data_IF_985480192932
#
_entry.id   IF_985480192932
#
_cell.length_a   1.000
_cell.length_b   1.000
_cell.length_c   1.000
_cell.angle_alpha   90.00
_cell.angle_beta   90.00
_cell.angle_gamma   90.00
#
_symmetry.space_group_name_H-M   'P 1'
#
loop_
_entity.id
_entity.type
_entity.pdbx_description
1 polymer ?
#
# COMPACT_ATOMS: atom_id res chain seq x y z
N UNK A 1 -29.08 -6.38 7.43
CA UNK A 1 -29.49 -7.59 6.24
C UNK A 1 -30.69 -6.88 6.73
N UNK A 2 -31.16 -6.86 5.21
CA UNK A 2 -32.92 -6.36 5.33
C UNK A 2 -33.52 -7.40 5.73
N UNK A 3 -34.99 -7.41 6.46
CA UNK A 3 -35.80 -8.94 6.50
C UNK A 3 -36.01 -9.25 5.67
N UNK A 4 -36.57 -8.89 4.03
CA UNK A 4 -36.39 -9.71 3.20
C UNK A 4 -35.36 -10.50 2.85
N UNK A 5 -34.14 -10.23 2.98
CA UNK A 5 -32.98 -11.56 2.50
C UNK A 5 -32.64 -12.36 3.57
N UNK A 6 -33.40 -12.41 4.63
CA UNK A 6 -33.33 -13.12 5.68
C UNK A 6 -34.49 -13.96 5.31
N UNK A 7 -35.58 -13.58 4.99
CA UNK A 7 -36.54 -14.90 4.63
C UNK A 7 -36.24 -15.44 3.31
N UNK A 8 -35.64 -14.88 2.52
CA UNK A 8 -35.10 -15.60 1.32
C UNK A 8 -34.51 -16.94 1.85
N UNK A 9 -34.09 -16.48 2.83
CA UNK A 9 -33.24 -17.51 3.56
C UNK A 9 -33.37 -18.95 4.30
N UNK A 10 -34.96 -18.34 4.28
CA UNK A 10 -35.45 -19.66 5.36
C UNK A 10 -37.01 -19.71 5.25
N UNK A 11 -37.22 -19.29 4.37
CA UNK A 11 -38.52 -19.41 3.68
C UNK A 11 -38.91 -19.64 2.03
N UNK A 12 -39.90 -20.31 2.02
CA UNK A 12 -39.91 -21.00 0.57
C UNK A 12 -40.89 -19.85 -0.15
N UNK A 13 -41.67 -19.35 0.49
CA UNK A 13 -43.23 -18.28 -0.08
C UNK A 13 -43.73 -17.34 0.73
N UNK A 14 -43.54 -16.19 0.44
CA UNK A 14 -43.85 -15.42 1.52
C UNK A 14 -44.47 -13.83 0.82
N UNK A 15 -44.37 -12.78 0.84
CA UNK A 15 -44.79 -11.81 0.96
C UNK A 15 -44.41 -10.22 1.62
N UNK A 16 -43.85 -9.76 1.29
CA UNK A 16 -43.55 -8.62 2.36
C UNK A 16 -44.18 -7.24 1.56
N UNK A 17 -45.42 -6.35 2.84
CA UNK A 17 -45.67 -5.16 2.00
C UNK A 17 -44.44 -4.11 1.99
N UNK A 18 -44.87 -2.78 1.54
CA UNK A 18 -44.17 -1.98 1.84
C UNK A 18 -43.17 -1.53 3.19
N UNK A 19 -43.97 -1.34 3.57
CA UNK A 19 -43.28 -1.29 5.72
C UNK A 19 -42.56 -2.21 6.01
N UNK A 20 -42.56 -3.54 5.42
CA UNK A 20 -41.34 -4.53 5.82
C UNK A 20 -40.30 -4.57 5.02
N UNK A 21 -40.06 -4.25 3.62
CA UNK A 21 -39.37 -4.12 2.90
C UNK A 21 -37.58 -3.79 3.23
N UNK A 22 -37.70 -2.88 3.74
CA UNK A 22 -36.58 -1.92 4.56
C UNK A 22 -36.41 -2.32 5.38
N UNK A 23 -36.88 -3.02 6.54
CA UNK A 23 -36.70 -3.20 7.68
C UNK A 23 -35.63 -4.12 8.21
N UNK A 24 -34.65 -3.54 9.05
CA UNK A 24 -32.92 -4.19 9.00
C UNK A 24 -33.32 -5.20 10.59
N UNK A 25 -33.29 -6.88 10.26
CA UNK A 25 -33.37 -7.60 11.54
C UNK A 25 -32.75 -7.09 12.64
N UNK A 26 -31.70 -6.65 12.70
CA UNK A 26 -31.22 -6.38 13.91
C UNK A 26 -31.38 -5.12 14.39
N UNK A 27 -32.22 -4.57 14.16
CA UNK A 27 -33.15 -2.85 14.50
C UNK A 27 -34.42 -3.41 15.34
N UNK A 28 -35.12 -4.95 14.95
CA UNK A 28 -36.46 -4.70 15.22
C UNK A 28 -36.48 -6.02 16.11
N UNK A 29 -37.72 -5.94 16.80
CA UNK A 29 -37.95 -7.31 17.95
C UNK A 29 -39.47 -7.90 17.00
N UNK A 30 -39.34 -9.07 17.46
CA UNK A 30 -40.68 -9.94 16.81
C UNK A 30 -41.38 -10.49 17.64
N UNK A 31 -42.57 -9.90 17.94
CA UNK A 31 -43.69 -10.87 18.81
C UNK A 31 -44.49 -11.40 17.97
N UNK A 32 -44.68 -13.10 18.30
CA UNK A 32 -45.94 -13.40 18.58
C UNK A 32 -46.99 -13.49 18.46
N UNK A 33 -48.10 -12.99 17.87
CA UNK A 33 -49.72 -13.12 18.13
C UNK A 33 -50.48 -13.83 17.66
N UNK A 34 -51.35 -14.75 17.88
CA UNK A 34 -52.20 -15.38 17.38
C UNK A 34 -51.30 -16.22 15.73
N UNK A 35 -52.23 -15.88 14.45
CA UNK A 35 -50.68 -16.42 13.39
C UNK A 35 -50.43 -15.59 12.73
N UNK A 36 -49.91 -14.64 13.43
CA UNK A 36 -49.21 -13.35 13.16
C UNK A 36 -48.23 -12.77 13.83
N UNK A 37 -46.69 -12.44 13.41
CA UNK A 37 -45.39 -11.98 13.70
C UNK A 37 -45.72 -10.87 13.82
N UNK A 38 -45.78 -9.77 14.78
CA UNK A 38 -45.49 -8.63 14.68
C UNK A 38 -43.97 -7.81 14.73
N UNK A 39 -43.52 -7.12 14.21
CA UNK A 39 -42.17 -6.40 13.75
C UNK A 39 -42.77 -5.04 14.44
N UNK A 40 -41.98 -4.80 15.39
CA UNK A 40 -41.52 -3.89 16.38
C UNK A 40 -40.55 -3.20 16.77
N UNK A 41 -40.20 -1.28 16.96
CA UNK A 41 -38.80 -1.07 17.01
C UNK A 41 -38.29 -1.89 18.52
N UNK A 42 -36.97 -1.52 18.39
CA UNK A 42 -36.11 -2.23 19.82
C UNK A 42 -36.77 -2.44 20.89
N UNK A 43 -37.68 -0.99 21.16
CA UNK A 43 -38.36 -0.68 22.28
C UNK A 43 -39.60 -1.25 22.19
N UNK A 44 -39.97 -1.53 21.34
CA UNK A 44 -40.87 -2.24 21.49
C UNK A 44 -42.63 -1.38 21.77
N UNK A 45 -42.22 -0.23 21.79
CA UNK A 45 -43.18 0.42 21.40
C UNK A 45 -43.87 0.57 20.24
N UNK A 46 -43.72 0.91 19.04
CA UNK A 46 -44.19 1.20 17.42
C UNK A 46 -44.00 -0.41 17.11
N UNK A 47 -45.19 -0.68 16.54
CA UNK A 47 -45.61 -1.41 15.18
C UNK A 47 -45.03 -0.87 14.15
N UNK A 48 -43.97 -1.78 13.26
CA UNK A 48 -43.38 -1.38 11.90
C UNK A 48 -44.64 -2.02 10.79
N UNK A 49 -44.85 -3.22 11.32
CA UNK A 49 -45.88 -4.08 10.52
C UNK A 49 -45.99 -5.42 11.07
N UNK A 50 -46.86 -5.96 10.68
CA UNK A 50 -47.16 -7.63 10.59
C UNK A 50 -47.22 -8.21 9.83
N UNK A 51 -46.66 -9.72 9.57
CA UNK A 51 -46.55 -10.49 8.98
C UNK A 51 -48.01 -12.04 9.35
N UNK A 52 -48.38 -12.04 8.29
CA UNK A 52 -49.32 -13.24 8.38
C UNK A 52 -48.78 -14.66 7.98
N UNK A 53 -49.01 -15.46 9.39
CA UNK A 53 -48.32 -17.10 9.49
C UNK A 53 -49.57 -17.93 8.16
N UNK A 54 -49.35 -18.52 7.67
CA UNK A 54 -50.76 -19.14 6.10
C UNK A 54 -50.35 -20.11 5.62
N UNK A 55 -51.46 -21.46 5.98
CA UNK A 55 -50.96 -22.59 5.03
C UNK A 55 -50.98 -22.41 3.60
N UNK A 56 -51.70 -21.10 3.05
CA UNK A 56 -51.94 -20.95 1.72
C UNK A 56 -52.15 -19.72 1.05
N UNK A 57 -51.15 -19.43 -0.19
CA UNK A 57 -51.49 -17.77 -0.48
C UNK A 57 -52.69 -17.12 -0.29
N UNK A 58 -52.84 -15.86 0.38
CA UNK A 58 -54.19 -15.19 0.69
C UNK A 58 -54.73 -14.50 -0.53
N UNK A 59 -55.96 -14.77 -0.34
CA UNK A 59 -56.32 -13.61 -1.87
C UNK A 59 -56.09 -12.04 -2.17
N UNK A 60 -55.35 -11.22 -1.05
CA UNK A 60 -55.03 -10.66 -0.47
C UNK A 60 -53.68 -9.79 -0.84
N UNK A 61 -53.47 -9.45 -1.84
CA UNK A 61 -51.76 -9.01 -2.12
C UNK A 61 -51.13 -8.08 -1.67
N UNK A 62 -52.09 -7.37 -0.66
CA UNK A 62 -51.94 -6.19 0.26
C UNK A 62 -51.25 -6.16 1.64
N UNK A 63 -51.20 -7.46 1.96
CA UNK A 63 -51.03 -8.14 3.53
C UNK A 63 -49.49 -8.57 3.11
N UNK A 64 -48.60 -8.52 3.98
CA UNK A 64 -47.62 -9.60 4.56
C UNK A 64 -47.84 -10.81 4.52
N UNK A 65 -47.58 -11.89 4.06
CA UNK A 65 -47.52 -13.21 4.71
C UNK A 65 -46.26 -14.31 4.19
N UNK A 66 -46.09 -15.26 5.25
CA UNK A 66 -45.21 -16.42 4.87
C UNK A 66 -46.23 -18.03 5.05
N UNK A 67 -45.40 -18.46 3.76
CA UNK A 67 -46.18 -19.93 4.03
C UNK A 67 -45.33 -21.13 4.91
N UNK A 68 -45.97 -21.62 5.83
CA UNK A 68 -45.85 -22.48 6.62
C UNK A 68 -46.66 -23.76 6.79
N UNK A 69 -45.99 -24.87 6.61
CA UNK A 69 -46.26 -27.12 7.04
C UNK A 69 -46.45 -26.63 8.46
N UNK A 70 -45.81 -26.30 9.13
CA UNK A 70 -45.66 -26.44 10.86
C UNK A 70 -46.48 -25.19 11.52
N UNK A 71 -47.15 -25.55 12.77
CA UNK A 71 -48.29 -25.10 13.22
C UNK A 71 -47.63 -23.93 13.70
N UNK A 72 -47.99 -22.28 13.98
CA UNK A 72 -47.69 -21.02 13.87
C UNK A 72 -46.03 -21.40 14.87
N UNK A 73 -46.78 -21.56 16.42
CA UNK A 73 -45.56 -21.92 17.38
C UNK A 73 -44.42 -22.42 17.30
N UNK A 74 -44.60 -23.61 15.85
CA UNK A 74 -43.15 -24.53 15.78
C UNK A 74 -42.64 -23.59 14.87
N UNK A 75 -43.24 -23.08 13.70
CA UNK A 75 -42.34 -22.01 12.89
C UNK A 75 -41.59 -20.98 13.78
N UNK A 76 -42.34 -19.91 14.82
CA UNK A 76 -41.84 -19.41 15.35
C UNK A 76 -40.74 -19.40 15.92
N UNK A 77 -40.68 -20.28 16.95
CA UNK A 77 -39.19 -21.07 17.42
C UNK A 77 -38.45 -21.12 16.61
N UNK A 78 -38.51 -21.79 15.41
CA UNK A 78 -37.59 -22.11 14.14
C UNK A 78 -36.95 -20.59 13.97
N UNK A 79 -37.85 -19.67 13.52
CA UNK A 79 -37.71 -18.17 13.14
C UNK A 79 -37.18 -17.57 14.18
N UNK A 80 -37.26 -17.80 15.53
CA UNK A 80 -36.62 -16.98 16.39
C UNK A 80 -35.41 -17.24 16.42
N UNK A 81 -35.33 -18.93 16.34
CA UNK A 81 -33.65 -19.81 16.25
C UNK A 81 -32.65 -19.08 15.48
N UNK A 82 -33.19 -19.02 14.20
CA UNK A 82 -32.53 -18.62 13.17
C UNK A 82 -31.91 -17.20 12.93
N UNK A 83 -33.13 -16.48 13.39
CA UNK A 83 -32.78 -14.82 14.00
C UNK A 83 -31.13 -14.62 14.98
N UNK A 84 -31.63 -15.35 16.10
CA UNK A 84 -30.76 -15.36 17.14
C UNK A 84 -29.11 -15.82 16.36
N UNK A 85 -29.17 -16.67 15.40
CA UNK A 85 -27.73 -17.34 14.46
C UNK A 85 -27.75 -16.14 13.90
N UNK A 86 -28.95 -15.94 12.94
CA UNK A 86 -27.90 -14.60 12.40
C UNK A 86 -27.57 -13.23 13.35
N UNK A 87 -27.73 -13.15 14.35
CA UNK A 87 -27.32 -11.85 14.90
C UNK A 87 -26.13 -12.48 15.39
N UNK A 88 -25.78 -13.78 16.09
CA UNK A 88 -24.59 -14.10 16.59
C UNK A 88 -23.39 -13.71 15.32
N UNK A 89 -23.94 -14.54 13.90
CA UNK A 89 -23.07 -14.08 13.18
C UNK A 89 -22.72 -12.69 12.52
N UNK A 90 -23.60 -11.65 12.78
CA UNK A 90 -23.26 -10.52 12.50
C UNK A 90 -22.39 -9.95 13.58
N UNK A 91 -22.65 -10.59 14.82
CA UNK A 91 -21.27 -10.15 15.82
C UNK A 91 -20.22 -10.62 15.71
N UNK A 92 -19.97 -11.90 15.01
CA UNK A 92 -18.92 -12.32 14.98
C UNK A 92 -18.19 -11.14 13.77
N UNK A 93 -19.17 -10.86 12.45
CA UNK A 93 -18.62 -10.01 11.61
C UNK A 93 -18.17 -8.89 12.52
N UNK A 94 -18.40 -8.06 13.15
CA UNK A 94 -17.93 -6.92 13.65
C UNK A 94 -16.81 -7.03 14.87
N UNK A 95 -16.99 -8.45 14.96
CA UNK A 95 -15.49 -8.56 15.86
C UNK A 95 -14.56 -8.76 15.10
N UNK A 96 -14.52 -9.13 13.68
CA UNK A 96 -13.37 -9.66 12.50
C UNK A 96 -12.29 -8.44 12.69
N UNK A 97 -12.90 -6.81 12.83
CA UNK A 97 -12.60 -5.94 12.80
C UNK A 97 -11.21 -5.81 13.75
N UNK A 98 -11.39 -6.70 14.85
CA UNK A 98 -10.17 -7.00 16.07
C UNK A 98 -9.17 -7.73 16.15
N UNK A 99 -9.41 -8.25 15.14
CA UNK A 99 -8.22 -9.36 14.46
C UNK A 99 -7.26 -9.02 14.18
N UNK A 100 -6.18 -9.31 14.19
CA UNK A 100 -4.79 -8.82 13.43
C UNK A 100 -4.79 -8.90 11.80
N UNK A 101 -5.76 -9.84 11.37
CA UNK A 101 -5.70 -10.46 9.97
C UNK A 101 -7.35 -9.99 9.94
N UNK A 102 -7.78 -9.52 10.03
CA UNK A 102 -9.75 -8.92 9.85
C UNK A 102 -9.64 -9.34 8.80
N UNK A 103 -9.03 -8.90 7.25
CA UNK A 103 -10.04 -9.27 6.03
C UNK A 103 -10.19 -10.91 6.10
N UNK A 104 -9.10 -11.31 6.54
CA UNK A 104 -9.08 -13.13 6.42
C UNK A 104 -10.23 -13.64 7.24
N UNK A 105 -10.01 -12.79 8.43
CA UNK A 105 -10.96 -13.39 9.30
C UNK A 105 -12.86 -12.87 9.20
N UNK A 106 -12.80 -12.01 8.14
CA UNK A 106 -14.46 -11.69 7.60
C UNK A 106 -14.97 -12.54 6.89
N UNK A 107 -13.79 -13.00 5.52
CA UNK A 107 -14.13 -14.02 4.81
C UNK A 107 -14.38 -15.00 5.39
N UNK A 108 -13.53 -15.81 6.45
CA UNK A 108 -14.02 -16.81 7.14
C UNK A 108 -15.24 -16.77 7.78
N UNK A 109 -15.64 -15.92 8.20
CA UNK A 109 -17.42 -15.67 8.84
C UNK A 109 -18.11 -15.49 7.95
N UNK A 110 -18.11 -15.14 6.70
CA UNK A 110 -18.89 -15.12 5.64
C UNK A 110 -19.26 -16.10 4.78
N UNK A 111 -18.00 -17.05 4.93
CA UNK A 111 -18.30 -18.79 4.09
C UNK A 111 -19.44 -19.30 4.65
N UNK A 112 -19.71 -19.06 5.91
CA UNK A 112 -20.96 -19.48 6.37
C UNK A 112 -22.23 -19.50 5.49
N UNK A 113 -21.81 -18.24 5.36
CA UNK A 113 -23.33 -17.67 4.41
C UNK A 113 -23.34 -18.01 3.09
N UNK A 114 -22.24 -17.67 2.68
CA UNK A 114 -22.03 -17.75 0.81
C UNK A 114 -21.45 -19.04 0.43
N UNK A 115 -21.88 -19.12 -0.58
CA UNK A 115 -21.69 -20.60 -1.58
C UNK A 115 -20.56 -20.55 -2.18
N UNK A 116 -20.47 -19.19 -3.33
CA UNK A 116 -19.47 -19.42 -4.61
C UNK A 116 -17.90 -18.47 -3.60
N UNK A 117 -16.92 -19.31 -3.41
CA UNK A 117 -15.58 -18.71 -3.47
C UNK A 117 -15.40 -17.19 -3.41
N UNK A 118 -14.22 -16.75 -2.19
CA UNK A 118 -14.88 -15.21 -2.75
C UNK A 118 -13.40 -14.59 -2.45
N UNK A 119 -12.57 -13.64 -3.47
CA UNK A 119 -11.24 -13.32 -3.01
C UNK A 119 -11.41 -11.76 -3.37
N UNK A 120 -10.46 -10.84 -2.27
CA UNK A 120 -10.50 -10.43 -2.14
C UNK A 120 -9.01 -9.39 -2.28
N UNK A 121 -8.80 -8.41 -3.71
CA UNK A 121 -7.33 -7.61 -3.99
C UNK A 121 -7.43 -6.43 -3.93
N UNK A 122 -6.54 -5.68 -2.95
CA UNK A 122 -6.30 -4.38 -2.90
C UNK A 122 -6.41 -3.40 -4.14
N UNK A 123 -6.03 -2.46 -4.10
CA UNK A 123 -5.88 -1.63 -5.47
C UNK A 123 -4.59 -2.00 -6.26
N UNK A 124 -3.49 -2.54 -5.36
CA UNK A 124 -2.49 -3.40 -6.32
C UNK A 124 -2.35 -4.34 -6.33
N UNK A 125 -3.77 -4.81 -6.77
CA UNK A 125 -3.86 -6.33 -6.72
C UNK A 125 -3.00 -7.77 -5.86
N UNK A 126 -2.79 -7.45 -4.57
CA UNK A 126 -2.22 -7.99 -3.61
C UNK A 126 -3.70 -9.05 -2.89
N UNK A 127 -3.28 -10.07 -2.95
CA UNK A 127 -4.32 -10.81 -1.96
C UNK A 127 -4.71 -10.85 -1.02
N UNK A 128 -5.63 -9.74 -0.39
CA UNK A 128 -6.02 -9.63 1.25
C UNK A 128 -6.50 -10.49 1.93
N UNK A 129 -7.14 -11.71 0.96
CA UNK A 129 -7.69 -13.02 1.43
C UNK A 129 -8.62 -13.71 0.15
N UNK A 130 -9.26 -14.98 0.97
CA UNK A 130 -10.06 -15.57 0.50
C UNK A 130 -10.66 -16.47 1.02
N UNK A 131 -11.97 -17.16 0.52
CA UNK A 131 -13.01 -17.68 1.03
C UNK A 131 -12.32 -19.29 0.41
N UNK A 132 -12.96 -19.93 1.57
CA UNK A 132 -12.35 -21.55 0.23
C UNK A 132 -13.64 -22.31 -0.60
N UNK A 133 -14.78 -21.29 -0.23
CA UNK A 133 -16.46 -22.53 -1.19
C UNK A 133 -16.63 -23.64 -0.72
N UNK A 134 -17.46 -24.23 -1.31
CA UNK A 134 -18.32 -25.26 -0.87
C UNK A 134 -17.67 -26.64 -1.43
N UNK A 135 -16.48 -26.51 -2.30
CA UNK A 135 -16.11 -27.67 -3.17
C UNK A 135 -14.64 -27.71 -3.13
N UNK A 136 -14.02 -26.23 -2.69
CA UNK A 136 -12.66 -26.25 -2.36
C UNK A 136 -11.69 -26.22 -4.45
N UNK A 137 -12.32 -25.79 -4.78
CA UNK A 137 -12.02 -25.57 -6.23
C UNK A 137 -11.67 -24.61 -6.72
N UNK A 138 -10.80 -23.69 -5.92
CA UNK A 138 -10.04 -22.18 -6.82
C UNK A 138 -9.18 -22.67 -7.67
N UNK A 139 -9.33 -23.96 -8.72
CA UNK A 139 -7.85 -24.66 -9.71
C UNK A 139 -7.60 -23.08 -9.87
N UNK A 140 -8.27 -22.59 -10.70
CA UNK A 140 -8.04 -21.46 -11.66
C UNK A 140 -7.00 -20.36 -10.80
N UNK A 141 -7.62 -20.26 -9.73
CA UNK A 141 -6.91 -18.83 -8.85
C UNK A 141 -6.09 -19.70 -8.23
N UNK A 142 -5.62 -20.74 -7.96
CA UNK A 142 -4.58 -21.35 -6.87
C UNK A 142 -3.43 -20.70 -6.95
N UNK A 143 -3.17 -20.21 -8.51
CA UNK A 143 -1.45 -19.52 -8.13
C UNK A 143 -1.52 -18.29 -7.67
N UNK A 144 -2.84 -17.53 -7.96
CA UNK A 144 -3.05 -16.40 -7.11
C UNK A 144 -3.06 -16.63 -5.51
N UNK A 145 -3.26 -17.22 -5.16
CA UNK A 145 -3.92 -17.49 -3.86
C UNK A 145 -2.87 -18.32 -3.32
N UNK A 146 -1.62 -18.69 -3.67
CA UNK A 146 -0.37 -19.12 -3.36
C UNK A 146 0.62 -18.51 -3.20
N UNK A 147 0.78 -17.46 -4.65
CA UNK A 147 1.10 -16.18 -5.13
C UNK A 147 1.27 -15.34 -3.91
N UNK A 148 0.07 -14.85 -3.80
CA UNK A 148 -0.51 -13.99 -2.86
C UNK A 148 -0.70 -12.67 -3.35
N UNK A 149 -1.05 -12.88 -4.45
CA UNK A 149 -1.24 -11.48 -5.92
C UNK A 149 -2.02 -11.78 -6.81
N UNK A 150 -2.71 -11.09 -8.16
CA UNK A 150 -2.95 -11.66 -9.24
C UNK A 150 -1.68 -12.34 -10.04
N UNK A 151 -2.21 -13.66 -10.18
CA UNK A 151 -1.14 -14.12 -11.04
C UNK A 151 -1.54 -15.19 -11.94
N UNK A 152 -1.65 -15.21 -12.87
CA UNK A 152 -2.32 -15.83 -14.19
C UNK A 152 -1.38 -16.30 -15.37
N UNK A 153 -1.19 -17.45 -15.84
CA UNK A 153 -0.50 -17.81 -17.44
C UNK A 153 -1.01 -17.44 -18.42
N UNK A 154 0.17 -16.80 -19.15
CA UNK A 154 0.16 -16.43 -20.71
C UNK A 154 -0.65 -15.48 -21.47
N UNK A 155 -0.84 -15.54 -21.93
CA UNK A 155 -2.28 -14.80 -22.84
C UNK A 155 -3.53 -14.25 -21.87
N UNK A 156 -3.93 -15.34 -21.02
CA UNK A 156 -4.88 -15.06 -20.07
C UNK A 156 -4.80 -13.52 -19.43
N UNK A 157 -3.81 -13.44 -18.91
CA UNK A 157 -3.22 -12.43 -18.17
C UNK A 157 -3.40 -10.91 -18.80
N UNK A 158 -2.89 -10.76 -19.76
CA UNK A 158 -3.65 -9.76 -20.97
C UNK A 158 -4.93 -9.21 -20.85
N UNK A 159 -5.89 -10.02 -21.21
CA UNK A 159 -7.45 -9.96 -20.97
C UNK A 159 -7.83 -9.60 -19.93
N UNK A 160 -7.37 -10.56 -18.93
CA UNK A 160 -7.37 -9.92 -17.26
C UNK A 160 -7.23 -8.59 -16.92
N UNK A 161 -6.04 -8.33 -17.51
CA UNK A 161 -5.18 -6.68 -17.44
C UNK A 161 -6.06 -5.62 -17.63
N UNK A 162 -6.73 -6.37 -18.99
CA UNK A 162 -8.04 -5.21 -19.84
C UNK A 162 -9.15 -5.09 -19.22
N UNK A 163 -9.29 -6.50 -18.50
CA UNK A 163 -10.82 -6.21 -17.43
C UNK A 163 -10.72 -5.15 -16.38
N UNK A 164 -9.68 -5.39 -15.41
CA UNK A 164 -9.30 -4.36 -14.10
C UNK A 164 -9.06 -3.68 -14.52
N UNK A 165 -8.68 -2.68 -15.48
CA UNK A 165 -8.99 -1.40 -16.33
C UNK A 165 -9.81 -0.87 -16.81
N UNK A 166 -10.77 -1.45 -17.23
CA UNK A 166 -12.49 -1.47 -17.37
C UNK A 166 -13.39 -0.52 -16.61
N UNK A 167 -14.41 0.56 -17.04
CA UNK A 167 -15.15 1.38 -16.05
C UNK A 167 -16.40 0.19 -15.74
N UNK A 168 -16.39 -0.42 -16.30
CA UNK A 168 -17.83 -1.74 -16.42
C UNK A 168 -17.53 -2.49 -15.22
N UNK A 169 -16.34 -2.89 -14.12
CA UNK A 169 -16.41 -3.58 -13.01
C UNK A 169 -16.79 -2.81 -11.78
N UNK A 170 -16.88 -1.14 -11.77
CA UNK A 170 -17.75 -0.72 -10.92
C UNK A 170 -18.80 -1.39 -10.37
N UNK A 171 -19.67 -1.59 -11.51
CA UNK A 171 -21.12 -1.98 -11.23
C UNK A 171 -21.38 -3.43 -11.42
N UNK A 172 -19.69 -4.04 -11.04
CA UNK A 172 -19.91 -5.05 -11.05
C UNK A 172 -19.91 -5.96 -12.36
N UNK A 173 -19.39 -7.29 -12.72
CA UNK A 173 -19.98 -7.93 -14.06
C UNK A 173 -19.36 -9.39 -13.87
N UNK A 174 -20.03 -10.44 -14.67
CA UNK A 174 -19.39 -11.67 -14.56
C UNK A 174 -18.49 -11.75 -16.13
N UNK A 175 -17.97 -12.73 -15.98
CA UNK A 175 -16.63 -12.62 -16.57
C UNK A 175 -16.32 -14.07 -17.01
N UNK A 176 -16.18 -14.44 -18.27
CA UNK A 176 -15.63 -15.64 -18.72
C UNK A 176 -14.85 -15.47 -19.89
N UNK A 177 -13.44 -15.96 -19.33
CA UNK A 177 -11.97 -15.92 -20.24
C UNK A 177 -11.14 -17.36 -20.34
N UNK A 178 -10.91 -17.15 -21.68
CA UNK A 178 -10.29 -18.35 -22.26
C UNK A 178 -9.44 -18.43 -20.88
N UNK A 179 -9.01 -19.79 -20.72
CA UNK A 179 -7.79 -20.11 -19.87
C UNK A 179 -8.44 -20.21 -18.04
N UNK A 180 -9.78 -19.81 -17.97
CA UNK A 180 -10.23 -20.27 -16.97
C UNK A 180 -11.20 -21.03 -17.31
N UNK A 181 -11.72 -22.55 -16.06
CA UNK A 181 -12.93 -23.21 -16.16
C UNK A 181 -14.12 -22.66 -15.75
N UNK A 182 -14.09 -21.67 -14.73
CA UNK A 182 -15.05 -21.33 -14.18
C UNK A 182 -15.26 -19.83 -14.82
N UNK A 183 -16.03 -19.70 -14.78
CA UNK A 183 -16.90 -17.79 -15.05
C UNK A 183 -16.38 -17.46 -13.44
N UNK A 184 -16.11 -16.40 -13.50
CA UNK A 184 -16.13 -15.60 -12.03
C UNK A 184 -16.81 -14.16 -12.26
N UNK A 185 -17.64 -13.56 -11.17
CA UNK A 185 -18.38 -12.12 -10.97
C UNK A 185 -17.02 -11.39 -10.63
N UNK A 186 -16.84 -10.06 -11.16
CA UNK A 186 -15.48 -8.93 -10.58
C UNK A 186 -16.27 -7.78 -10.79
N UNK A 187 -15.72 -7.19 -8.89
CA UNK A 187 -16.52 -6.14 -8.79
C UNK A 187 -15.59 -5.15 -8.19
N UNK A 188 -15.42 -3.85 -8.81
CA UNK A 188 -14.74 -2.93 -8.31
C UNK A 188 -15.09 -1.92 -6.95
N UNK A 189 -14.74 -2.33 -5.79
CA UNK A 189 -15.20 -1.42 -4.88
C UNK A 189 -14.74 -0.57 -4.08
N UNK A 190 -15.38 0.78 -4.43
CA UNK A 190 -14.36 2.14 -4.39
C UNK A 190 -15.02 2.51 -2.53
N UNK A 191 -13.85 3.33 -2.14
CA UNK A 191 -14.28 3.36 -0.79
C UNK A 191 -14.22 4.92 -0.57
N UNK A 192 -14.68 5.42 0.78
CA UNK A 192 -15.34 7.17 1.15
C UNK A 192 -13.59 8.69 0.75
N UNK A 193 -12.79 7.20 0.64
CA UNK A 193 -11.30 7.68 0.89
C UNK A 193 -10.86 8.07 -0.86
N UNK A 194 -11.50 7.46 -1.57
CA UNK A 194 -11.53 7.15 -3.15
C UNK A 194 -9.86 6.14 -2.62
N UNK A 195 -9.72 5.14 -2.00
CA UNK A 195 -9.11 4.07 -2.26
C UNK A 195 -9.99 2.99 -2.37
N UNK A 196 -9.61 1.97 -3.23
CA UNK A 196 -10.31 0.89 -3.82
C UNK A 196 -9.83 -0.51 -4.10
N UNK A 197 -10.49 -1.44 -3.86
CA UNK A 197 -10.01 -2.87 -3.97
C UNK A 197 -11.09 -3.96 -4.73
N UNK A 198 -10.82 -5.16 -5.26
CA UNK A 198 -11.31 -6.27 -6.08
C UNK A 198 -11.82 -7.25 -5.41
N UNK A 199 -13.12 -7.03 -5.80
CA UNK A 199 -14.00 -8.47 -5.38
C UNK A 199 -14.09 -9.40 -6.45
N UNK A 200 -13.67 -10.77 -6.45
CA UNK A 200 -13.63 -11.56 -6.98
C UNK A 200 -14.19 -12.68 -6.65
N UNK A 201 -15.45 -13.36 -7.28
CA UNK A 201 -16.61 -14.31 -6.80
C UNK A 201 -16.32 -15.22 -7.87
N UNK A 202 -15.82 -16.32 -7.72
CA UNK A 202 -15.59 -17.49 -8.60
C UNK A 202 -17.02 -17.97 -8.34
N UNK A 203 -17.31 -18.20 -10.21
CA UNK A 203 -18.87 -19.50 -10.12
C UNK A 203 -18.93 -20.65 -10.14
N UNK A 204 -18.66 -21.28 -9.18
CA UNK A 204 -19.09 -22.94 -8.89
C UNK A 204 -20.23 -22.87 -9.06
N UNK A 205 -21.35 -22.26 -8.51
CA UNK A 205 -22.90 -22.66 -8.52
C UNK A 205 -23.41 -20.98 -9.15
N UNK A 206 -23.31 -20.52 -10.53
CA UNK A 206 -23.62 -19.84 -10.93
C UNK A 206 -24.86 -19.27 -10.63
N UNK A 207 -26.04 -19.97 -10.40
CA UNK A 207 -27.37 -19.66 -9.56
C UNK A 207 -27.42 -19.26 -8.51
N UNK A 208 -26.66 -19.24 -7.77
CA UNK A 208 -26.65 -18.69 -6.10
C UNK A 208 -25.86 -17.69 -5.85
N UNK A 209 -25.13 -16.90 -7.66
CA UNK A 209 -24.71 -15.39 -7.43
C UNK A 209 -25.45 -14.49 -6.70
N UNK A 210 -26.77 -14.20 -6.99
CA UNK A 210 -27.87 -13.36 -6.69
C UNK A 210 -28.01 -13.46 -5.27
N UNK A 211 -27.75 -14.43 -4.39
CA UNK A 211 -27.85 -14.98 -3.29
C UNK A 211 -26.85 -14.39 -2.19
N UNK A 212 -25.61 -14.91 -2.78
CA UNK A 212 -24.46 -14.52 -2.63
C UNK A 212 -23.86 -13.10 -2.66
N UNK A 213 -24.39 -12.35 -3.30
CA UNK A 213 -24.26 -10.93 -3.76
C UNK A 213 -25.31 -9.87 -2.75
N UNK A 214 -26.51 -10.69 -2.49
CA UNK A 214 -26.98 -9.70 -1.15
C UNK A 214 -26.64 -10.25 0.19
N UNK A 215 -26.00 -11.23 0.18
CA UNK A 215 -25.70 -11.13 1.95
C UNK A 215 -24.06 -10.62 1.56
N UNK A 216 -23.62 -10.33 0.25
CA UNK A 216 -21.81 -9.25 0.87
C UNK A 216 -22.26 -7.82 0.93
N UNK A 217 -23.34 -7.47 -0.51
CA UNK A 217 -23.64 -6.16 0.01
C UNK A 217 -24.50 -5.59 1.10
N UNK A 218 -25.25 -6.79 2.05
CA UNK A 218 -25.19 -6.56 3.56
C UNK A 218 -24.52 -6.12 4.25
N UNK A 219 -22.78 -6.51 4.04
CA UNK A 219 -22.28 -6.61 4.61
C UNK A 219 -20.88 -5.73 4.10
N UNK A 220 -21.35 -5.01 2.96
CA UNK A 220 -20.24 -4.74 1.98
C UNK A 220 -19.47 -3.26 2.99
N UNK A 221 -20.02 -1.92 3.85
CA UNK A 221 -19.69 -1.40 4.93
C UNK A 221 -18.29 -1.84 5.30
N UNK A 222 -18.76 -3.04 6.26
CA UNK A 222 -17.88 -3.72 7.06
C UNK A 222 -16.42 -4.78 6.66
N UNK A 223 -16.79 -4.96 4.80
CA UNK A 223 -15.87 -5.57 4.28
C UNK A 223 -14.54 -4.23 3.87
N UNK A 224 -15.59 -3.11 4.00
CA UNK A 224 -14.59 -1.68 3.26
C UNK A 224 -13.87 -1.24 4.18
N UNK A 225 -14.62 -1.22 5.72
CA UNK A 225 -13.61 -1.15 7.03
C UNK A 225 -12.59 -1.78 7.20
N UNK A 226 -12.88 -3.36 7.26
CA UNK A 226 -11.81 -3.84 7.39
C UNK A 226 -10.55 -3.96 6.32
N UNK A 227 -10.66 -3.56 4.96
CA UNK A 227 -9.90 -3.19 4.16
C UNK A 227 -9.58 -1.94 4.40
N UNK A 228 -10.24 -1.27 4.65
CA UNK A 228 -9.19 0.70 5.25
C UNK A 228 -8.23 0.59 6.49
N UNK A 229 -8.77 -0.41 7.22
CA UNK A 229 -8.02 -1.07 8.07
C UNK A 229 -6.46 -1.53 8.20
N UNK A 230 -6.69 -2.51 6.74
CA UNK A 230 -5.86 -3.27 6.15
C UNK A 230 -4.83 -2.35 5.89
N UNK A 231 -5.04 -1.09 5.32
CA UNK A 231 -4.60 -0.43 4.41
C UNK A 231 -3.95 0.94 4.87
N UNK A 232 -3.86 0.76 6.52
CA UNK A 232 -2.94 1.41 7.62
C UNK A 232 -1.78 1.81 7.52
N UNK A 233 -0.99 2.79 7.30
CA UNK A 233 -1.91 4.49 7.90
C UNK A 233 -1.79 5.46 6.51
N UNK A 234 -2.11 4.71 5.33
CA UNK A 234 -1.70 6.16 3.90
C UNK A 234 -2.61 5.95 2.87
N UNK A 235 -3.38 7.59 3.20
CA UNK A 235 -4.61 7.64 2.16
C UNK A 235 -3.68 7.47 0.59
N UNK A 236 -4.27 6.35 0.04
CA UNK A 236 -3.55 6.25 -1.48
C UNK A 236 -4.39 7.14 -2.27
N UNK A 237 -4.29 8.20 -3.18
CA UNK A 237 -4.73 8.64 -3.86
C UNK A 237 -4.50 7.91 -5.15
N UNK A 238 -3.35 7.16 -5.44
CA UNK A 238 -3.15 6.33 -6.80
C UNK A 238 -3.09 4.73 -6.53
N UNK A 239 -3.16 4.50 -8.12
CA UNK A 239 -3.97 3.25 -8.52
C UNK A 239 -2.80 2.00 -7.86
N UNK A 240 -2.89 0.72 -8.95
CA UNK A 240 -1.99 -0.33 -8.52
C UNK A 240 -0.39 0.33 -8.23
N UNK A 241 -0.09 1.02 -9.27
CA UNK A 241 1.32 1.51 -9.34
C UNK A 241 1.83 1.94 -7.77
N UNK A 242 0.69 2.67 -7.29
CA UNK A 242 1.64 3.31 -5.67
C UNK A 242 1.33 2.20 -4.72
N UNK A 243 0.88 1.72 -5.08
CA UNK A 243 0.42 0.22 -3.55
C UNK A 243 1.60 -0.91 -4.04
N UNK A 244 1.94 -1.20 -4.95
CA UNK A 244 2.85 -1.82 -5.61
C UNK A 244 4.48 -1.08 -5.09
N UNK A 245 4.77 0.10 -5.46
CA UNK A 245 5.98 1.23 -5.02
C UNK A 245 5.92 0.63 -3.45
N UNK A 246 4.73 0.85 -2.59
CA UNK A 246 4.74 0.72 -1.02
C UNK A 246 5.41 -0.68 -0.66
N UNK A 247 4.49 -1.50 -1.65
CA UNK A 247 4.82 -3.01 -0.79
C UNK A 247 6.66 -3.47 -1.39
N UNK A 248 7.55 -2.94 -2.15
CA UNK A 248 8.47 -2.56 -2.96
C UNK A 248 9.48 -1.89 -1.34
N UNK A 249 9.12 -0.61 -1.04
CA UNK A 249 9.53 -0.23 0.29
C UNK A 249 9.60 -1.25 1.44
N UNK A 250 7.95 -1.79 1.65
CA UNK A 250 7.76 -2.45 3.01
C UNK A 250 8.76 -3.83 3.00
N UNK A 251 8.82 -4.44 2.14
CA UNK A 251 8.98 -5.90 1.71
C UNK A 251 10.20 -6.12 0.96
N UNK A 252 11.54 -5.75 1.72
CA UNK A 252 12.88 -6.12 1.02
C UNK A 252 12.90 -7.23 -0.24
N UNK A 253 11.55 -8.15 0.36
CA UNK A 253 12.31 -9.40 -0.86
C UNK A 253 11.43 -9.69 -1.07
N UNK A 254 10.13 -8.80 -1.80
CA UNK A 254 9.30 -8.88 -3.24
C UNK A 254 10.09 -9.32 -4.31
N UNK A 255 9.31 -10.52 -4.93
CA UNK A 255 10.30 -11.31 -6.01
C UNK A 255 10.02 -10.26 -7.42
N UNK A 256 10.98 -10.50 -7.95
CA UNK A 256 10.87 -9.41 -9.39
C UNK A 256 9.26 -10.02 -10.34
N UNK A 257 9.24 -11.06 -10.28
CA UNK A 257 8.13 -11.54 -10.68
C UNK A 257 6.86 -11.34 -10.27
N UNK A 258 6.65 -11.40 -8.97
CA UNK A 258 5.73 -10.50 -8.78
C UNK A 258 5.63 -8.79 -9.32
N UNK A 259 6.27 -8.50 -9.24
CA UNK A 259 7.04 -7.04 -9.74
C UNK A 259 5.69 -6.61 -11.02
N UNK A 260 6.57 -7.23 -11.98
CA UNK A 260 6.34 -7.67 -13.03
C UNK A 260 4.72 -8.22 -13.50
N UNK A 261 4.72 -9.03 -12.52
CA UNK A 261 2.88 -9.86 -12.62
C UNK A 261 2.14 -8.08 -12.45
N UNK A 262 2.60 -7.51 -10.95
CA UNK A 262 1.43 -6.55 -11.51
C UNK A 262 1.50 -5.34 -12.16
N UNK A 263 2.35 -5.25 -12.65
CA UNK A 263 3.07 -3.87 -13.53
C UNK A 263 2.43 -4.47 -15.25
N UNK A 264 1.89 -5.72 -14.90
CA UNK A 264 1.22 -6.05 -16.37
C UNK A 264 -0.02 -5.20 -15.79
N UNK A 265 -1.02 -5.06 -14.97
CA UNK A 265 -2.39 -4.84 -14.49
C UNK A 265 -2.45 -3.36 -14.16
N UNK A 266 -1.01 -2.21 -14.58
CA UNK A 266 -0.71 -0.74 -14.52
C UNK A 266 -1.54 -0.02 -15.58
N UNK A 267 -2.59 0.78 -16.19
CA UNK A 267 -2.85 1.65 -16.91
C UNK A 267 -1.74 2.87 -17.18
N UNK A 268 -0.62 3.02 -16.43
CA UNK A 268 0.27 3.95 -16.14
C UNK A 268 1.36 3.35 -16.96
N UNK A 269 2.03 3.08 -17.85
CA UNK A 269 3.10 2.74 -18.41
C UNK A 269 4.45 3.84 -17.90
N UNK A 270 4.77 3.86 -17.14
CA UNK A 270 6.04 4.51 -16.92
C UNK A 270 7.34 4.67 -17.82
N UNK A 271 7.23 5.53 -18.35
CA UNK A 271 8.57 6.23 -19.05
C UNK A 271 9.93 6.03 -18.22
N UNK A 272 10.69 5.01 -18.91
CA UNK A 272 12.00 4.92 -17.87
C UNK A 272 13.13 5.40 -18.61
N UNK A 273 14.12 6.09 -18.10
CA UNK A 273 14.54 6.15 -16.68
C UNK A 273 13.54 6.86 -16.00
N UNK A 274 13.78 6.26 -14.82
CA UNK A 274 12.72 6.81 -13.53
C UNK A 274 13.73 7.37 -12.48
N UNK A 275 13.10 8.60 -11.56
CA UNK A 275 14.07 8.86 -10.46
C UNK A 275 13.27 8.84 -9.17
N UNK A 276 13.76 9.01 -7.97
CA UNK A 276 12.75 9.03 -6.71
C UNK A 276 13.15 10.98 -6.30
N UNK A 277 12.24 11.44 -6.08
CA UNK A 277 12.11 12.73 -5.33
C UNK A 277 11.50 12.90 -4.23
N UNK A 278 12.16 12.46 -2.90
CA UNK A 278 11.59 12.77 -1.59
C UNK A 278 11.34 14.35 -0.96
N UNK A 279 10.02 14.69 -0.79
CA UNK A 279 10.10 16.17 -0.33
C UNK A 279 9.94 15.77 1.28
N UNK A 280 10.43 16.36 1.92
CA UNK A 280 10.19 16.78 3.67
C UNK A 280 9.09 17.61 3.43
N UNK A 281 7.89 17.04 3.91
CA UNK A 281 6.73 17.85 4.10
C UNK A 281 6.52 18.67 5.47
N UNK A 282 6.36 20.26 5.87
CA UNK A 282 5.97 20.61 6.87
C UNK A 282 4.56 21.03 6.83
N UNK A 283 4.15 20.52 7.94
CA UNK A 283 2.75 19.89 8.53
C UNK A 283 1.52 21.25 8.10
N UNK A 284 1.89 21.85 6.39
CA UNK A 284 1.13 23.12 5.67
C UNK A 284 0.95 22.75 4.44
N UNK A 285 -0.23 22.61 3.59
CA UNK A 285 -0.73 22.71 2.71
C UNK A 285 0.05 23.03 1.51
N UNK A 286 0.81 22.30 0.63
CA UNK A 286 1.55 21.89 -0.25
C UNK A 286 0.88 22.55 -1.67
N UNK A 287 -0.28 23.11 -1.77
CA UNK A 287 -1.18 23.62 -2.65
C UNK A 287 -0.26 24.13 -4.14
N UNK A 288 0.77 25.21 -4.10
CA UNK A 288 1.22 25.50 -5.13
C UNK A 288 1.77 24.47 -5.88
N UNK A 289 2.54 23.37 -5.71
CA UNK A 289 3.10 22.59 -6.32
C UNK A 289 2.30 21.70 -7.33
N UNK A 290 0.40 21.72 -7.01
CA UNK A 290 -0.35 20.86 -7.62
C UNK A 290 0.01 20.60 -9.22
N UNK A 291 0.36 21.85 -9.68
CA UNK A 291 0.31 21.77 -11.19
C UNK A 291 1.27 20.84 -11.94
N UNK A 292 2.51 20.79 -11.89
CA UNK A 292 3.97 20.04 -12.01
C UNK A 292 4.06 18.65 -11.68
N UNK A 293 3.65 18.65 -10.20
CA UNK A 293 3.91 17.37 -9.24
C UNK A 293 2.63 16.57 -9.94
N UNK A 294 1.63 16.60 -10.25
CA UNK A 294 0.10 15.99 -10.36
C UNK A 294 0.19 15.21 -11.49
N UNK A 295 1.24 15.53 -12.72
CA UNK A 295 1.89 14.23 -13.58
C UNK A 295 2.37 12.94 -13.05
N UNK A 296 3.10 13.15 -11.64
CA UNK A 296 4.09 12.07 -11.36
C UNK A 296 2.90 11.52 -10.08
N UNK A 297 3.54 9.64 -10.04
CA UNK A 297 3.18 8.94 -9.22
C UNK A 297 3.78 9.92 -7.19
N UNK A 298 2.50 9.77 -6.75
CA UNK A 298 3.03 10.30 -5.48
C UNK A 298 2.47 10.26 -4.42
N UNK A 299 3.19 8.97 -3.30
CA UNK A 299 2.45 9.02 -2.22
C UNK A 299 3.30 8.95 -0.85
N UNK A 300 2.49 9.68 0.24
CA UNK A 300 3.30 9.74 1.56
C UNK A 300 3.67 8.37 1.92
N UNK A 301 5.29 8.57 2.67
CA UNK A 301 6.02 7.67 2.71
C UNK A 301 6.80 7.60 4.24
N UNK A 302 6.65 7.32 5.54
CA UNK A 302 7.33 7.62 6.77
C UNK A 302 7.25 9.03 6.94
N UNK A 303 7.95 9.75 6.82
CA UNK A 303 8.33 11.30 6.95
C UNK A 303 8.26 11.96 5.56
N UNK A 304 7.83 11.26 4.34
CA UNK A 304 8.35 11.96 3.13
C UNK A 304 7.12 11.77 2.26
N UNK A 305 6.91 12.93 0.79
CA UNK A 305 5.95 12.43 0.11
C UNK A 305 7.15 12.20 -0.63
N UNK A 306 6.65 10.89 -1.50
CA UNK A 306 7.58 10.19 -2.45
C UNK A 306 7.13 10.50 -3.77
N UNK A 307 7.47 11.38 -4.24
CA UNK A 307 7.48 11.17 -6.34
C UNK A 307 8.45 10.14 -7.05
N UNK A 308 7.67 10.05 -8.09
CA UNK A 308 8.52 8.91 -8.97
C UNK A 308 8.73 9.97 -10.00
N UNK A 309 9.55 10.34 -10.78
CA UNK A 309 9.34 11.36 -11.97
C UNK A 309 9.94 10.29 -12.88
N UNK A 310 9.51 10.39 -14.18
CA UNK A 310 10.10 10.14 -15.54
C UNK A 310 11.11 11.03 -16.15
N UNK A 311 12.08 10.12 -16.03
CA UNK A 311 14.11 10.95 -16.42
C UNK A 311 13.95 10.80 -18.09
N UNK A 312 13.05 10.63 -18.64
CA UNK A 312 12.95 10.66 -20.36
C UNK A 312 13.65 11.56 -20.88
N UNK A 313 12.87 12.87 -20.38
CA UNK A 313 13.41 14.20 -21.02
C UNK A 313 14.62 15.38 -20.07
N UNK A 314 15.39 15.41 -20.56
CA UNK A 314 16.30 16.16 -19.45
C UNK A 314 15.47 17.67 -19.22
N UNK A 315 14.85 18.41 -20.07
CA UNK A 315 14.21 19.00 -19.78
C UNK A 315 13.11 18.78 -18.40
N UNK A 316 12.20 17.90 -18.56
CA UNK A 316 11.50 17.49 -17.26
C UNK A 316 12.34 17.94 -15.68
N UNK A 317 13.46 17.56 -16.20
CA UNK A 317 14.40 17.21 -13.91
C UNK A 317 14.41 18.84 -14.08
N UNK A 318 15.34 19.56 -15.08
CA UNK A 318 15.59 21.15 -15.39
C UNK A 318 14.10 21.94 -14.85
N UNK A 319 13.34 22.14 -15.15
CA UNK A 319 11.68 22.19 -15.05
C UNK A 319 11.52 22.07 -13.29
N UNK A 320 11.60 21.03 -13.08
CA UNK A 320 11.13 20.08 -11.42
C UNK A 320 12.17 21.32 -10.59
N UNK A 321 13.40 21.14 -10.77
CA UNK A 321 14.36 21.92 -10.09
C UNK A 321 14.07 23.34 -9.88
N UNK A 322 14.08 23.83 -10.84
CA UNK A 322 13.90 25.77 -11.29
C UNK A 322 12.88 25.87 -10.40
N UNK A 323 11.83 25.03 -10.67
CA UNK A 323 10.26 25.88 -9.53
C UNK A 323 10.41 25.47 -8.30
N UNK A 324 10.96 23.53 -8.23
CA UNK A 324 10.70 23.59 -6.85
C UNK A 324 11.66 24.32 -6.17
N UNK A 325 12.94 24.33 -6.25
CA UNK A 325 13.83 25.01 -5.39
C UNK A 325 13.88 26.03 -4.67
N UNK A 326 13.24 27.16 -5.73
CA UNK A 326 13.19 28.64 -4.69
C UNK A 326 12.09 28.34 -4.03
N UNK A 327 11.04 27.41 -4.37
CA UNK A 327 9.62 27.44 -2.83
C UNK A 327 10.36 26.41 -2.13
N UNK A 328 11.20 25.93 -1.93
CA UNK A 328 11.94 24.96 -1.23
C UNK A 328 12.76 25.59 0.08
N UNK A 329 13.28 26.76 -0.57
CA UNK A 329 14.13 27.46 -0.18
C UNK A 329 13.84 28.76 0.30
N UNK A 330 12.57 28.93 0.35
CA UNK A 330 11.09 30.05 0.44
C UNK A 330 10.86 29.45 2.23
N UNK A 331 10.66 28.05 2.12
CA UNK A 331 9.93 27.56 3.54
C UNK A 331 10.95 26.92 4.59
N UNK A 332 11.76 27.38 3.96
CA UNK A 332 12.98 26.73 4.75
C UNK A 332 12.89 24.89 5.12
N UNK A 333 12.80 24.51 3.60
CA UNK A 333 12.65 22.97 3.89
C UNK A 333 13.46 21.97 2.82
N UNK A 334 13.63 20.95 2.98
CA UNK A 334 14.50 20.29 1.64
C UNK A 334 13.50 18.84 0.93
N UNK A 335 14.39 18.70 -0.57
CA UNK A 335 13.85 17.82 -1.02
C UNK A 335 15.35 16.81 -1.47
N UNK A 336 15.41 15.91 -1.37
CA UNK A 336 16.41 14.75 -2.25
C UNK A 336 15.99 14.59 -3.33
N UNK A 337 16.69 14.00 -4.22
CA UNK A 337 16.60 13.17 -5.67
C UNK A 337 17.60 12.63 -5.75
N UNK A 338 17.10 11.34 -6.31
CA UNK A 338 17.96 10.15 -6.64
C UNK A 338 18.59 9.94 -7.77
N UNK A 339 19.35 9.23 -8.28
CA UNK A 339 20.19 9.03 -9.34
C UNK A 339 18.49 8.18 -10.35
N UNK A 340 19.23 8.08 -11.75
CA UNK A 340 18.52 7.61 -12.52
C UNK A 340 18.52 5.93 -12.40
N UNK A 341 17.23 5.60 -12.48
CA UNK A 341 16.95 3.91 -12.26
C UNK A 341 15.69 3.18 -13.88
N UNK A 342 16.39 1.97 -14.60
CA UNK A 342 15.26 1.54 -15.09
C UNK A 342 14.59 0.33 -14.95
N UNK A 343 14.86 -0.56 -13.49
CA UNK A 343 14.20 -1.13 -13.16
C UNK A 343 13.72 -0.99 -11.93
N UNK A 344 12.10 -1.45 -11.74
CA UNK A 344 11.28 -1.12 -10.53
C UNK A 344 11.94 -2.22 -9.28
N UNK A 345 12.26 -2.92 -9.43
CA UNK A 345 12.69 -3.69 -8.12
C UNK A 345 13.85 -3.31 -7.16
N UNK A 346 14.62 -1.85 -8.13
CA UNK A 346 15.46 -1.61 -7.20
C UNK A 346 14.88 -0.16 -6.90
N UNK A 347 13.50 0.16 -6.72
CA UNK A 347 13.36 1.39 -5.79
C UNK A 347 13.03 1.87 -4.74
N UNK A 348 13.35 0.63 -4.10
CA UNK A 348 13.94 1.11 -2.75
C UNK A 348 15.15 1.51 -2.39
N UNK A 349 16.17 1.15 -3.49
CA UNK A 349 17.86 1.60 -3.33
C UNK A 349 17.77 3.02 -3.97
N UNK A 350 16.85 3.26 -4.96
CA UNK A 350 16.66 4.74 -5.26
C UNK A 350 15.73 5.76 -4.52
N UNK A 351 14.75 5.25 -3.46
CA UNK A 351 14.49 5.37 -2.49
C UNK A 351 15.29 5.76 -1.29
N UNK A 352 16.03 5.45 -1.13
CA UNK A 352 17.14 5.34 0.17
C UNK A 352 18.51 6.28 0.06
N UNK A 353 18.79 6.49 -1.93
CA UNK A 353 19.21 7.70 -2.00
C UNK A 353 18.97 9.15 -2.07
N UNK A 354 17.45 8.80 -2.46
CA UNK A 354 16.83 10.35 -1.95
C UNK A 354 16.85 10.50 -0.71
N UNK A 355 16.57 9.98 0.23
CA UNK A 355 16.90 9.58 1.55
C UNK A 355 18.13 10.49 2.39
N UNK A 356 19.10 9.86 1.51
CA UNK A 356 20.06 10.06 2.12
C UNK A 356 21.14 11.38 1.51
N UNK A 357 20.31 11.72 -0.14
CA UNK A 357 20.70 13.13 -0.49
C UNK A 357 20.33 14.00 0.36
N UNK A 358 18.88 13.95 1.18
CA UNK A 358 18.45 15.01 2.24
C UNK A 358 19.59 15.12 3.43
N UNK A 359 19.80 13.87 4.03
CA UNK A 359 20.63 13.79 5.50
C UNK A 359 21.98 13.94 5.42
N UNK A 360 22.75 13.84 3.91
CA UNK A 360 23.86 14.23 4.05
C UNK A 360 23.50 15.78 3.25
N UNK A 361 22.94 16.29 2.17
CA UNK A 361 23.02 17.41 1.61
C UNK A 361 22.92 18.37 2.76
N UNK A 362 21.90 18.34 4.15
CA UNK A 362 22.08 19.90 5.23
C UNK A 362 21.85 21.22 4.72
N UNK A 363 21.47 21.12 3.56
CA UNK A 363 20.93 22.39 2.77
C UNK A 363 19.45 22.56 2.74
N UNK A 364 18.75 23.84 2.51
CA UNK A 364 17.68 24.15 2.27
C UNK A 364 17.54 23.73 0.66
N UNK A 365 16.69 23.41 -0.49
CA UNK A 365 16.49 23.24 -1.62
C UNK A 365 16.50 21.65 -1.58
N UNK A 366 16.61 21.42 -3.00
CA UNK A 366 17.09 20.03 -3.63
C UNK A 366 17.99 20.04 -3.38
N UNK A 367 18.56 18.55 -3.10
CA UNK A 367 19.84 18.12 -2.79
C UNK A 367 19.90 16.70 -3.94
N UNK A 368 20.83 16.56 -4.64
CA UNK A 368 21.02 15.51 -5.86
C UNK A 368 21.96 14.53 -5.13
N UNK A 369 21.43 13.04 -5.39
CA UNK A 369 22.51 12.04 -4.49
C UNK A 369 24.01 11.99 -4.84
N UNK A 370 23.68 12.54 -6.79
CA UNK A 370 25.08 12.37 -7.00
C UNK A 370 26.29 13.14 -6.88
N UNK A 371 25.58 14.13 -5.85
CA UNK A 371 26.92 15.51 -4.96
C UNK A 371 27.63 14.50 -3.83
N UNK A 372 26.74 13.25 -3.18
CA UNK A 372 27.23 12.65 -2.11
C UNK A 372 27.35 11.54 -2.21
N UNK A 373 27.49 10.92 -3.07
CA UNK A 373 27.57 9.26 -2.91
C UNK A 373 29.09 8.86 -2.65
N UNK A 374 30.02 9.52 -2.63
CA UNK A 374 31.33 9.47 -1.51
C UNK A 374 30.96 9.67 -0.26
N UNK A 375 29.96 10.86 0.07
CA UNK A 375 29.80 11.23 1.82
C UNK A 375 29.39 10.18 1.91
N UNK A 376 28.11 8.97 1.43
CA UNK A 376 27.48 8.04 1.71
C UNK A 376 28.32 6.77 1.47
N UNK A 377 29.16 6.55 1.27
CA UNK A 377 30.07 5.47 0.98
C UNK A 377 30.95 5.17 1.74
N UNK A 378 31.58 6.46 2.35
CA UNK A 378 32.11 6.66 3.77
C UNK A 378 31.48 6.48 5.28
N UNK A 379 30.02 7.30 4.84
CA UNK A 379 29.32 6.74 6.08
C UNK A 379 29.20 5.57 6.58
N UNK A 380 28.84 4.51 4.83
CA UNK A 380 28.13 2.80 5.42
C UNK A 380 29.79 2.44 5.77
N UNK A 381 31.02 2.76 5.03
CA UNK A 381 32.17 2.08 5.34
C UNK A 381 32.51 2.21 6.96
N UNK A 382 32.10 3.38 7.20
CA UNK A 382 32.99 3.96 8.78
C UNK A 382 31.76 3.29 9.86
N UNK A 383 30.85 2.55 9.37
CA UNK A 383 30.14 1.64 10.76
C UNK A 383 30.43 0.49 10.70
N UNK A 384 31.56 0.22 9.95
CA UNK A 384 32.14 -1.72 9.84
C UNK A 384 33.11 -1.34 11.27
N UNK A 385 33.10 -2.05 12.30
CA UNK A 385 34.09 -2.26 13.51
C UNK A 385 35.31 -2.80 12.97
N UNK A 386 35.16 -3.62 11.84
CA UNK A 386 36.58 -4.22 11.43
C UNK A 386 37.59 -3.13 10.62
N UNK A 387 37.05 -2.17 10.08
CA UNK A 387 37.30 -1.40 9.13
C UNK A 387 38.47 -0.37 9.77
N UNK A 388 38.87 -0.27 11.67
CA UNK A 388 40.07 0.40 11.87
C UNK A 388 41.29 -0.45 12.04
N UNK A 389 40.94 -2.11 11.18
CA UNK A 389 42.40 -2.34 11.22
C UNK A 389 42.84 -2.31 9.84
N UNK A 390 42.40 -1.92 8.80
CA UNK A 390 41.99 -0.83 7.53
C UNK A 390 42.60 0.05 7.48
N UNK A 391 42.77 1.28 8.28
CA UNK A 391 43.07 2.37 8.38
C UNK A 391 44.89 2.53 8.82
N UNK A 392 45.14 3.74 8.06
CA UNK A 392 46.70 4.00 8.34
C UNK A 392 46.81 4.45 9.58
N UNK A 393 47.81 3.51 10.11
CA UNK A 393 48.43 3.94 11.76
C UNK A 393 49.12 5.05 11.89
N UNK A 394 49.75 6.18 10.54
CA UNK A 394 50.55 7.15 10.17
C UNK A 394 49.21 8.45 10.82
N UNK A 395 48.55 7.96 10.17
CA UNK A 395 47.41 9.35 9.96
C UNK A 395 46.56 8.99 11.04
N UNK A 396 46.10 7.90 11.84
CA UNK A 396 45.97 7.85 13.34
C UNK A 396 46.61 8.56 14.44
N UNK A 397 47.46 7.81 14.07
CA UNK A 397 48.81 8.77 15.18
C UNK A 397 49.36 10.05 14.91
N UNK A 398 49.28 10.56 13.30
CA UNK A 398 49.14 12.11 13.04
C UNK A 398 47.87 12.80 13.87
N UNK A 399 46.53 12.35 13.69
CA UNK A 399 45.67 13.32 14.03
C UNK A 399 45.66 13.19 16.02
N UNK A 400 46.00 11.90 16.40
CA UNK A 400 46.57 12.00 17.76
C UNK A 400 47.50 12.82 18.49
N UNK A 401 48.48 13.05 17.92
CA UNK A 401 49.82 13.87 18.10
C UNK A 401 49.53 15.70 17.56
N UNK A 402 49.15 15.55 16.21
CA UNK A 402 49.12 16.99 16.04
C UNK A 402 47.98 17.36 15.07
N UNK A 403 47.01 17.78 15.36
CA UNK A 403 45.30 17.92 15.02
C UNK A 403 45.55 18.93 14.03
N UNK A 404 46.71 20.54 14.05
CA UNK A 404 46.64 21.05 12.94
C UNK A 404 47.33 20.73 11.81
N UNK A 405 48.50 19.58 11.84
CA UNK A 405 49.13 19.25 10.85
C UNK A 405 47.99 17.82 10.30
N UNK A 406 47.21 17.24 10.84
CA UNK A 406 46.20 16.28 10.45
C UNK A 406 44.83 17.22 9.81
N UNK A 407 44.58 18.05 9.60
CA UNK A 407 43.65 18.87 9.07
C UNK A 407 44.42 19.80 7.84
N UNK A 408 45.66 20.01 7.86
CA UNK A 408 46.37 20.37 6.92
C UNK A 408 46.28 19.10 5.56
N UNK A 409 46.94 18.13 6.09
CA UNK A 409 46.51 17.33 5.09
C UNK A 409 45.22 16.72 4.45
N UNK A 410 44.41 16.22 5.68
CA UNK A 410 42.88 16.42 5.13
C UNK A 410 42.50 17.71 4.15
N UNK A 411 42.85 18.79 4.27
CA UNK A 411 42.12 19.77 3.54
C UNK A 411 43.14 19.52 2.12
N UNK A 412 44.63 19.26 2.26
CA UNK A 412 45.26 19.34 0.95
C UNK A 412 44.95 18.21 0.20
N UNK A 413 44.56 16.92 0.95
CA UNK A 413 44.06 15.57 -0.52
C UNK A 413 42.32 16.03 -0.53
N UNK A 414 41.69 16.38 0.15
CA UNK A 414 40.17 17.12 -0.62
C UNK A 414 40.21 17.87 -1.55
N UNK A 415 41.48 19.07 -1.51
CA UNK A 415 41.67 20.04 -2.68
C UNK A 415 42.42 19.59 -3.91
N UNK A 416 43.10 18.71 -3.67
CA UNK A 416 43.40 17.02 -4.76
C UNK A 416 44.86 17.90 -5.03
N UNK A 417 45.53 18.11 -4.01
CA UNK A 417 46.65 18.53 -3.42
C UNK A 417 46.98 20.27 -4.14
N UNK A 418 46.18 20.74 -4.32
CA UNK A 418 46.05 22.25 -4.87
C UNK A 418 46.86 23.33 -3.62
N UNK A 419 47.87 23.19 -3.47
CA UNK A 419 48.34 23.88 -3.22
C UNK A 419 48.06 25.60 -2.38
N UNK A 420 47.40 26.24 -3.84
CA UNK A 420 46.93 27.56 -3.51
C UNK A 420 45.20 27.75 -2.54
N UNK A 421 44.52 26.75 -2.97
CA UNK A 421 43.34 26.47 -2.77
C UNK A 421 42.87 26.39 -1.37
N UNK A 422 44.20 25.32 -0.81
CA UNK A 422 44.57 24.43 0.31
C UNK A 422 44.97 25.84 1.33
N UNK A 423 46.08 26.59 0.60
CA UNK A 423 46.34 27.71 1.70
C UNK A 423 45.40 28.91 1.58
N UNK A 424 44.56 29.45 1.08
CA UNK A 424 43.23 29.77 1.02
C UNK A 424 42.60 29.28 2.03
N UNK A 425 41.82 28.06 2.00
CA UNK A 425 40.82 27.17 2.59
C UNK A 425 41.21 27.29 4.21
N UNK A 426 42.61 26.73 4.30
CA UNK A 426 43.14 26.82 5.91
C UNK A 426 43.89 28.67 6.47
N UNK A 427 43.16 29.56 4.99
CA UNK A 427 43.66 30.84 5.65
C UNK A 427 45.23 30.99 6.59
N UNK A 428 46.35 30.39 5.61
CA UNK A 428 47.67 30.46 6.03
C UNK A 428 48.59 31.16 4.58
N UNK A 429 49.60 31.62 4.96
CA UNK A 429 50.75 31.97 3.80
C UNK A 429 50.92 30.01 2.97
N UNK A 430 51.55 30.27 1.80
CA UNK A 430 51.93 29.39 0.88
C UNK A 430 52.96 28.74 1.46
N UNK A 431 54.07 29.26 2.10
CA UNK A 431 55.05 28.67 2.82
C UNK A 431 54.70 28.30 3.94
N UNK A 432 53.85 28.44 4.80
CA UNK A 432 53.31 27.83 6.27
C UNK A 432 53.18 26.98 5.59
N UNK A 433 52.07 26.56 4.48
CA UNK A 433 51.20 25.08 4.23
C UNK A 433 52.48 24.23 3.78
N UNK A 434 53.84 24.90 2.68
CA UNK A 434 55.26 23.89 2.27
C UNK A 434 55.57 23.56 3.50
N UNK A 435 55.55 24.13 4.65
CA UNK A 435 56.60 23.86 6.00
C UNK A 435 55.41 23.01 6.61
N UNK A 436 54.45 22.67 6.64
CA UNK A 436 53.66 21.71 7.42
C UNK A 436 53.44 20.63 6.55
N UNK A 437 53.31 20.74 5.40
CA UNK A 437 53.33 19.67 4.29
C UNK A 437 54.98 18.56 4.47
N UNK A 438 56.04 19.37 4.32
CA UNK A 438 57.10 19.08 4.65
C UNK A 438 57.14 17.88 5.99
N UNK A 439 56.86 18.80 7.40
CA UNK A 439 56.60 17.92 8.44
C UNK A 439 55.71 16.62 8.57
N UNK A 440 54.76 16.71 7.90
CA UNK A 440 53.83 15.85 7.87
C UNK A 440 54.74 14.11 7.40
N UNK A 441 55.46 14.57 5.80
CA UNK A 441 56.41 13.65 5.37
C UNK A 441 57.57 13.15 6.10
N UNK A 442 58.39 14.08 6.60
CA UNK A 442 59.26 13.78 7.61
C UNK A 442 59.24 13.12 8.66
N UNK A 443 58.20 13.90 9.32
CA UNK A 443 58.22 12.82 11.02
C UNK A 443 57.08 11.93 11.12
N UNK A 444 56.10 12.05 9.88
CA UNK A 444 54.74 10.68 9.88
C UNK A 444 54.83 9.63 8.86
N UNK A 445 55.92 10.07 7.88
CA UNK A 445 56.26 9.43 7.05
C UNK A 445 55.41 9.00 5.98
N UNK A 446 54.29 10.26 5.76
CA UNK A 446 53.12 9.98 5.11
C UNK A 446 53.26 10.25 3.45
N UNK A 447 53.81 9.76 2.41
CA UNK A 447 54.04 9.91 1.34
C UNK A 447 52.72 9.43 0.15
N UNK A 448 52.94 10.49 -0.71
CA UNK A 448 51.43 10.50 -2.06
C UNK A 448 51.98 10.31 -3.27
N UNK A 449 52.89 9.68 -3.10
CA UNK A 449 53.71 9.44 -4.62
C UNK A 449 53.57 8.54 -5.80
N UNK A 450 52.19 7.66 -5.40
CA UNK A 450 51.25 6.67 -6.06
C UNK A 450 49.83 7.21 -5.53
N UNK A 451 49.18 7.06 -6.95
CA UNK A 451 47.64 6.61 -6.71
C UNK A 451 47.11 5.90 -5.33
N UNK A 452 47.63 5.05 -5.11
CA UNK A 452 47.34 3.76 -4.03
C UNK A 452 47.40 4.25 -2.92
N UNK A 453 48.55 5.29 -2.77
CA UNK A 453 49.03 6.15 -1.33
C UNK A 453 48.19 6.81 -1.32
N UNK A 454 47.88 8.04 -2.43
CA UNK A 454 46.62 9.29 -2.05
C UNK A 454 45.57 8.31 -1.60
N UNK A 455 45.00 7.47 -2.51
CA UNK A 455 43.77 6.89 -2.04
C UNK A 455 43.47 6.51 -0.80
N UNK A 456 44.36 5.47 -0.68
CA UNK A 456 44.27 4.68 1.04
C UNK A 456 44.56 5.72 2.58
N UNK A 457 45.45 7.29 2.00
CA UNK A 457 45.44 8.57 2.65
C UNK A 457 44.13 8.98 2.96
N UNK A 458 43.87 9.45 1.53
CA UNK A 458 42.62 10.27 1.62
C UNK A 458 41.28 9.44 2.58
N UNK A 459 41.19 8.00 1.67
CA UNK A 459 40.24 7.35 2.90
C UNK A 459 40.41 7.14 4.56
N UNK A 460 41.90 7.35 4.82
CA UNK A 460 42.01 6.50 6.08
C UNK A 460 41.73 8.41 6.72
N UNK A 461 41.72 9.48 6.24
CA UNK A 461 42.06 11.09 6.91
C UNK A 461 40.10 11.33 6.79
N UNK A 462 39.47 10.79 5.78
CA UNK A 462 38.04 11.00 5.59
C UNK A 462 37.10 10.00 7.10
N UNK A 463 37.53 8.79 6.53
CA UNK A 463 36.95 8.07 7.88
C UNK A 463 37.60 7.61 9.30
N UNK A 464 38.82 8.50 9.66
CA UNK A 464 38.88 8.75 11.29
C UNK A 464 38.53 9.88 11.69
N UNK A 465 37.82 10.89 10.95
CA UNK A 465 37.09 12.17 11.22
C UNK A 465 35.72 11.81 12.14
#
# INVERSE_FOLDING_TARGET
MKLKLFLDSIVDRYNLNNELLDVEINQVNFKLHSKTIQVVDPLGQQLIGNILIVDQRPCNNDESWLITKNSATIFFTEFQSKIIQYLKWEDQLSQSLSYKQPVKRILHVLQQKIINPLLIFDSSLKLLGHSSGNRNQLTDWQKSVRAGYISVSGKTNSKLAELFNSTEIISGRVCRLSGFKLPFYLQEIILRNDDHFYMIIVLEEQSKLQKDLAVIESVTDKIAATVGLHNFPYQSRGGNLEGLLRDILVRPNISINEIQNRLQFDPHRLKRPLRVLCLKTPHSNLQPLGTILTKFVVFHYEQYDVYVIEDSNPTILKTIIQELDPYLKANSTCAGISNAFTQLHQFNQFYQQADRAIKLGKSVGINGYHDYIAADLIDHISQDQSLSNYLSKKVLELKEKDQKLFQTLKTFLINRENKKETAIELQIHRSTLNYRLSKIEEKYNIELTTPNQYLYTLLSTLLID
#
